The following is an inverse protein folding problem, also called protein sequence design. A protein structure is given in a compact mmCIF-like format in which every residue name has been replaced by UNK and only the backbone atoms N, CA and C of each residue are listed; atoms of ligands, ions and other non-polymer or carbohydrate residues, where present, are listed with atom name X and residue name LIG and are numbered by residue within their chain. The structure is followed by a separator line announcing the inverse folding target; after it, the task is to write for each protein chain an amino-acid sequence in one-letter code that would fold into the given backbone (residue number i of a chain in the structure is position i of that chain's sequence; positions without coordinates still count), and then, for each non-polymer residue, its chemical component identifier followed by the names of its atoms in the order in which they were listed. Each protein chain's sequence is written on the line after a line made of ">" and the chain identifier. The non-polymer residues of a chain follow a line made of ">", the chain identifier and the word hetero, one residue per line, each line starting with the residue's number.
data_IF_985201549696
#
_entry.id   IF_985201549696
#
_cell.length_a   1.000
_cell.length_b   1.000
_cell.length_c   1.000
_cell.angle_alpha   90.00
_cell.angle_beta   90.00
_cell.angle_gamma   90.00
#
_symmetry.space_group_name_H-M   'P 1'
#
loop_
_entity.id
_entity.type
_entity.pdbx_description
1 polymer ?
#
# COMPACT_ATOMS: atom_id res chain seq x y z
N UNK A 1 2.87 -13.62 -1.04
CA UNK A 1 2.55 -13.24 -2.45
C UNK A 1 4.39 -13.36 -3.46
N UNK A 2 3.86 -14.18 -4.28
CA UNK A 2 4.94 -13.92 -5.40
C UNK A 2 5.26 -12.89 -6.39
N UNK A 3 6.14 -12.40 -6.45
CA UNK A 3 6.11 -10.83 -7.52
C UNK A 3 5.51 -10.89 -8.87
N UNK A 4 5.80 -12.22 -9.68
CA UNK A 4 4.35 -12.26 -10.84
C UNK A 4 2.80 -11.71 -10.25
N UNK A 5 2.58 -12.48 -9.19
CA UNK A 5 1.23 -12.39 -8.91
C UNK A 5 0.66 -11.23 -8.78
N UNK A 6 1.56 -10.24 -7.62
CA UNK A 6 1.24 -9.32 -7.11
C UNK A 6 0.72 -8.08 -8.71
N UNK A 7 1.96 -8.55 -9.66
CA UNK A 7 1.89 -7.49 -10.95
C UNK A 7 0.84 -7.48 -11.87
N UNK A 8 0.83 -9.22 -11.55
CA UNK A 8 -0.66 -9.36 -12.67
C UNK A 8 -2.05 -9.14 -11.89
N UNK A 9 -1.79 -9.00 -10.54
CA UNK A 9 -3.34 -7.81 -9.96
C UNK A 9 -3.61 -6.87 -10.03
N UNK A 10 -2.12 -6.25 -9.72
CA UNK A 10 -2.28 -4.70 -10.01
C UNK A 10 -2.72 -4.22 -11.08
N UNK A 11 -2.20 -4.87 -12.99
CA UNK A 11 -2.18 -5.03 -13.84
C UNK A 11 -4.03 -5.52 -14.38
N UNK A 12 -4.58 -6.42 -13.64
CA UNK A 12 -5.82 -6.90 -13.91
C UNK A 12 -7.48 -5.28 -12.75
N UNK A 13 -6.67 -4.96 -12.16
CA UNK A 13 -7.27 -3.94 -11.68
C UNK A 13 -7.30 -2.53 -11.92
N UNK A 14 -5.99 -2.44 -12.48
CA UNK A 14 -5.79 -0.74 -12.67
C UNK A 14 -5.49 -0.51 -13.67
N UNK A 15 -5.90 0.26 -14.79
CA UNK A 15 -5.65 1.03 -16.25
C UNK A 15 -4.11 1.49 -16.41
N UNK A 16 -3.47 1.86 -15.38
CA UNK A 16 -2.46 2.26 -15.62
C UNK A 16 -1.76 1.65 -13.81
N UNK A 17 -1.40 0.36 -14.00
CA UNK A 17 -0.44 -0.08 -12.80
C UNK A 17 0.94 0.94 -12.79
N UNK A 18 0.90 0.91 -10.84
CA UNK A 18 2.47 1.10 -10.89
C UNK A 18 3.69 0.49 -11.63
N UNK A 19 4.71 0.95 -11.76
CA UNK A 19 5.87 0.48 -11.92
C UNK A 19 6.25 -0.86 -11.15
N UNK A 20 6.63 -1.68 -12.24
CA UNK A 20 6.70 -3.50 -11.73
C UNK A 20 7.34 -3.71 -10.92
N UNK A 21 8.92 -2.83 -10.86
CA UNK A 21 9.92 -2.74 -9.81
C UNK A 21 9.43 -2.15 -8.66
N UNK A 22 8.90 -1.20 -8.81
CA UNK A 22 8.58 -0.12 -7.45
C UNK A 22 7.22 -0.28 -6.53
N UNK A 23 6.70 -1.24 -7.41
CA UNK A 23 5.12 -1.91 -6.91
C UNK A 23 5.92 -3.31 -5.78
N UNK A 24 6.78 -3.69 -6.58
CA UNK A 24 7.49 -5.30 -5.35
C UNK A 24 8.17 -4.52 -4.57
N UNK A 25 8.99 -3.70 -4.70
CA UNK A 25 10.18 -2.84 -3.72
C UNK A 25 9.33 -2.44 -2.60
N UNK A 26 8.03 -1.43 -3.17
CA UNK A 26 6.88 -1.15 -1.94
C UNK A 26 6.34 -1.99 -1.18
N UNK A 27 5.98 -3.30 -2.14
CA UNK A 27 5.27 -4.20 -1.53
C UNK A 27 6.10 -5.39 -0.17
N UNK A 28 7.42 -5.43 -1.28
CA UNK A 28 8.68 -6.74 0.08
C UNK A 28 8.72 -5.06 1.17
N UNK A 29 8.89 -3.94 1.25
CA UNK A 29 9.49 -2.83 2.53
C UNK A 29 8.22 -2.70 3.08
N UNK A 30 7.09 -2.99 2.93
CA UNK A 30 5.49 -3.34 3.87
C UNK A 30 5.59 -4.49 4.78
N UNK A 31 6.16 -5.55 4.21
CA UNK A 31 6.34 -6.61 4.87
C UNK A 31 7.12 -6.65 5.56
N UNK A 32 8.14 -5.77 5.41
CA UNK A 32 9.62 -6.01 6.37
C UNK A 32 9.12 -5.32 7.76
N UNK A 33 8.94 -4.10 6.92
CA UNK A 33 7.99 -2.61 8.35
C UNK A 33 6.90 -3.55 8.98
N UNK A 34 6.34 -4.36 8.88
CA UNK A 34 5.05 -5.19 9.38
C UNK A 34 5.85 -6.41 10.40
N UNK A 35 7.15 -7.04 10.07
CA UNK A 35 7.85 -7.92 11.19
C UNK A 35 8.41 -6.74 12.06
N UNK A 36 8.92 -5.21 12.07
CA UNK A 36 9.69 -4.48 12.35
C UNK A 36 9.15 -3.80 13.39
N UNK A 37 7.93 -3.32 13.41
CA UNK A 37 7.17 -2.15 13.62
C UNK A 37 6.20 -2.90 14.93
N UNK A 38 5.46 -1.75 15.78
CA UNK A 38 4.34 -1.83 16.90
C UNK A 38 3.27 -2.09 16.18
N UNK A 39 2.22 -3.25 17.18
CA UNK A 39 0.85 -3.59 16.34
C UNK A 39 -0.03 -2.23 15.92
N UNK A 40 0.60 -0.98 16.83
CA UNK A 40 -0.34 0.52 16.64
C UNK A 40 0.04 0.62 15.51
N UNK A 41 1.19 1.09 14.86
CA UNK A 41 1.87 0.87 13.33
C UNK A 41 1.48 0.54 12.39
N UNK A 42 1.11 -1.09 12.62
CA UNK A 42 0.66 -1.53 11.74
C UNK A 42 -1.30 -1.66 11.81
N UNK A 43 -1.72 -1.90 13.21
CA UNK A 43 -2.60 -1.24 12.80
C UNK A 43 -3.57 0.08 11.99
N UNK A 44 -2.49 0.97 12.34
CA UNK A 44 -3.09 2.34 11.65
C UNK A 44 -2.70 2.30 10.29
N UNK A 45 -1.55 1.37 9.76
CA UNK A 45 -1.62 0.96 8.24
C UNK A 45 -2.78 0.84 7.94
N UNK A 46 -3.28 -0.08 8.00
CA UNK A 46 -4.52 -1.10 7.77
C UNK A 46 -5.62 -0.14 7.56
N UNK A 47 -5.82 1.06 8.72
CA UNK A 47 -7.05 1.93 8.75
C UNK A 47 -7.11 2.77 8.00
N UNK A 48 -5.75 2.81 6.90
CA UNK A 48 -5.81 3.35 6.03
C UNK A 48 -6.36 3.17 4.71
N UNK A 49 -6.29 1.65 4.71
CA UNK A 49 -7.16 0.95 3.58
C UNK A 49 -9.18 1.46 3.68
N UNK A 50 -9.29 1.87 4.86
CA UNK A 50 -11.60 2.25 5.19
C UNK A 50 -11.13 4.38 5.23
N UNK A 51 -9.60 4.43 4.33
CA UNK A 51 -10.42 6.30 4.52
C UNK A 51 -11.17 6.19 3.50
N UNK A 52 -12.25 7.40 3.99
CA UNK A 52 -12.86 8.26 2.71
C UNK A 52 -12.26 8.89 1.85
N UNK A 53 -12.83 9.01 1.17
CA UNK A 53 -13.00 10.36 -0.24
C UNK A 53 -11.84 11.42 0.48
N UNK A 54 -12.66 11.92 0.92
CA UNK A 54 -12.10 13.11 1.76
C UNK A 54 -10.53 12.81 2.28
N UNK A 55 -10.60 11.89 3.22
CA UNK A 55 -9.30 11.11 4.03
C UNK A 55 -8.15 10.97 3.02
N UNK A 56 -8.75 10.05 2.20
CA UNK A 56 -7.71 9.94 1.23
C UNK A 56 -7.00 11.25 0.62
N UNK A 57 -7.82 12.18 0.44
CA UNK A 57 -7.69 13.41 -0.35
C UNK A 57 -6.14 14.52 0.51
N UNK A 58 -6.73 14.06 1.67
CA UNK A 58 -5.88 15.03 2.53
C UNK A 58 -5.23 14.29 2.99
N UNK A 59 -5.07 12.62 2.61
CA UNK A 59 -3.64 12.32 3.17
C UNK A 59 -2.74 12.46 1.61
N UNK A 60 -3.10 12.61 0.62
CA UNK A 60 -2.58 12.85 -0.73
C UNK A 60 -1.77 14.36 -0.66
N UNK A 61 -2.58 15.47 0.37
CA UNK A 61 -2.05 16.37 0.04
C UNK A 61 -0.96 16.86 1.24
N UNK A 62 -0.69 15.84 2.25
CA UNK A 62 -0.08 15.97 3.43
C UNK A 62 1.43 15.20 2.81
N UNK A 63 1.26 14.19 1.72
CA UNK A 63 2.39 13.53 0.92
C UNK A 63 2.85 14.41 0.55
N UNK A 64 1.91 15.17 -0.53
CA UNK A 64 2.31 16.51 -1.58
C UNK A 64 3.17 17.52 -0.73
N UNK A 65 2.88 17.81 0.45
CA UNK A 65 3.31 18.84 1.76
C UNK A 65 4.91 18.11 2.14
N UNK A 66 5.36 17.16 1.86
CA UNK A 66 6.43 16.36 1.57
C UNK A 66 7.33 16.41 0.24
N UNK A 67 7.02 16.81 -0.64
CA UNK A 67 7.32 16.51 -1.67
C UNK A 67 7.25 15.58 -2.50
N UNK A 68 6.14 14.55 -2.18
CA UNK A 68 5.32 13.44 -3.54
C UNK A 68 4.29 13.88 -3.81
N UNK A 69 4.38 14.08 -5.18
CA UNK A 69 3.04 14.28 -5.74
C UNK A 69 2.49 12.86 -6.48
N UNK A 70 1.44 12.78 -5.86
CA UNK A 70 0.45 11.24 -6.02
C UNK A 70 -0.49 11.54 -7.05
N UNK A 71 -1.20 10.96 -8.12
CA UNK A 71 -2.52 10.65 -8.46
C UNK A 71 -3.05 10.52 -7.68
N UNK A 72 -4.60 10.60 -8.14
CA UNK A 72 -5.42 9.86 -7.04
C UNK A 72 -5.32 8.29 -6.95
N UNK A 73 -5.25 7.72 -8.32
CA UNK A 73 -4.53 6.29 -8.78
C UNK A 73 -3.60 5.53 -8.36
N UNK A 74 -2.44 6.44 -8.19
CA UNK A 74 -1.17 5.40 -7.59
C UNK A 74 -1.54 5.32 -5.80
N UNK A 75 -1.91 7.11 -5.84
CA UNK A 75 -2.47 6.75 -3.90
C UNK A 75 -3.38 5.22 -3.81
N UNK A 76 -4.65 4.75 -4.50
CA UNK A 76 -4.86 4.03 -4.46
C UNK A 76 -4.06 2.88 -4.47
N UNK A 77 -3.32 2.58 -5.34
CA UNK A 77 -2.57 1.56 -5.95
C UNK A 77 -1.66 1.38 -4.48
N UNK A 78 -1.09 2.15 -4.04
CA UNK A 78 0.08 1.96 -2.43
C UNK A 78 -1.17 1.67 -1.63
N UNK A 79 -2.73 2.35 -1.21
CA UNK A 79 -3.05 1.56 -0.50
C UNK A 79 -3.66 -0.11 -0.71
N UNK A 80 -3.66 -0.39 -1.51
CA UNK A 80 -3.90 -1.77 -2.06
C UNK A 80 -2.33 -2.62 -1.40
N UNK A 81 -1.36 -2.30 -1.78
CA UNK A 81 0.01 -2.90 -1.71
C UNK A 81 -0.23 -2.47 -0.41
N UNK A 82 -0.53 -2.08 0.88
CA UNK A 82 -0.58 -1.98 2.31
C UNK A 82 -1.38 -3.04 2.79
N UNK A 83 -2.71 -2.89 2.12
CA UNK A 83 -3.58 -4.34 2.39
C UNK A 83 -3.35 -5.70 2.50
N UNK A 84 -2.79 -5.49 0.99
CA UNK A 84 -2.29 -7.19 0.89
C UNK A 84 -0.92 -7.43 1.45
N UNK A 85 -0.34 -6.60 1.58
CA UNK A 85 0.59 -6.87 2.82
C UNK A 85 0.71 -6.86 3.86
N UNK A 86 -0.35 -6.40 4.51
CA UNK A 86 -0.94 -6.44 5.90
C UNK A 86 -1.98 -7.85 6.23
N UNK A 87 -2.63 -8.30 4.87
CA UNK A 87 -3.24 -9.54 4.84
C UNK A 87 -2.19 -10.63 4.86
N UNK A 88 -1.32 -10.50 4.47
CA UNK A 88 0.22 -11.49 4.31
C UNK A 88 0.80 -11.68 6.35
N UNK A 89 0.94 -10.22 6.52
CA UNK A 89 1.37 -10.76 7.77
C UNK A 89 0.27 -11.42 8.73
N UNK A 90 -0.89 -11.10 8.66
CA UNK A 90 -1.76 -11.01 9.67
C UNK A 90 -1.77 -13.49 9.46
N UNK A 91 -2.02 -13.52 8.47
CA UNK A 91 -1.30 -14.91 7.81
C UNK A 91 -0.56 -15.86 8.40
N UNK A 92 0.84 -14.81 9.26
CA UNK A 92 1.97 -15.98 9.41
C UNK A 92 1.84 -15.66 10.81
N UNK A 93 0.84 -14.64 11.38
CA UNK A 93 0.53 -14.49 13.04
C UNK A 93 0.14 -15.35 13.42
N UNK A 94 -0.96 -15.87 12.87
CA UNK A 94 -2.21 -16.94 13.29
C UNK A 94 -1.29 -18.41 13.14
#
# INVERSE_FOLDING_TARGET
>A
MEKHVLLYTLASIYDSPLDGEMAWNCYSSLLILFLEEDYDTIVYLGAIGSFTHKQRLRLRSKIAERGFELTPNELDQYIFLILVAQSEYMKVKD
#
